data_IF_857685142581
#
_entry.id   IF_857685142581
#
_cell.length_a   1.000
_cell.length_b   1.000
_cell.length_c   1.000
_cell.angle_alpha   90.00
_cell.angle_beta   90.00
_cell.angle_gamma   90.00
#
_symmetry.space_group_name_H-M   'P 1'
#
loop_
_entity.id
_entity.type
_entity.pdbx_description
1 polymer ?
#
# COMPACT_ATOMS: atom_id res chain seq x y z
N UNK A 1 15.34 13.35 -17.76
CA UNK A 1 15.55 12.40 -16.78
C UNK A 1 14.52 11.03 -16.94
N UNK A 2 15.14 9.79 -16.79
CA UNK A 2 14.54 8.79 -16.41
C UNK A 2 13.52 8.61 -16.17
N UNK A 3 13.66 9.06 -14.47
CA UNK A 3 12.26 8.68 -13.94
C UNK A 3 11.83 9.63 -14.13
N UNK A 4 11.51 10.88 -14.70
CA UNK A 4 10.55 11.21 -14.70
C UNK A 4 9.45 11.02 -15.97
N UNK A 5 10.52 10.50 -16.92
CA UNK A 5 9.83 10.01 -18.17
C UNK A 5 8.81 9.09 -18.47
N UNK A 6 9.66 7.94 -17.09
CA UNK A 6 8.90 6.53 -17.18
C UNK A 6 7.42 7.25 -15.50
N UNK A 7 7.22 8.02 -15.05
CA UNK A 7 6.98 8.81 -14.10
C UNK A 7 5.31 8.81 -15.24
N UNK A 8 5.82 9.66 -16.01
CA UNK A 8 4.70 10.51 -17.42
C UNK A 8 3.79 8.70 -17.96
N UNK A 9 5.33 8.48 -18.40
CA UNK A 9 4.85 6.80 -18.89
C UNK A 9 3.66 6.38 -18.33
N UNK A 10 3.85 6.29 -16.92
CA UNK A 10 2.77 5.63 -16.65
C UNK A 10 1.94 6.46 -15.92
N UNK A 11 1.73 7.51 -16.13
CA UNK A 11 0.48 8.22 -16.08
C UNK A 11 -0.47 8.22 -16.95
N UNK A 12 0.25 7.75 -18.31
CA UNK A 12 -0.77 7.87 -19.60
C UNK A 12 -0.73 6.28 -19.99
N UNK A 13 -0.11 5.17 -19.52
CA UNK A 13 0.03 4.30 -20.02
C UNK A 13 -0.30 3.15 -18.62
N UNK A 14 -0.99 3.37 -17.69
CA UNK A 14 -1.67 2.75 -16.92
C UNK A 14 -1.79 0.94 -17.21
N UNK A 15 -1.43 0.24 -16.69
CA UNK A 15 -1.85 -0.90 -17.08
C UNK A 15 -2.40 -1.97 -15.61
N UNK A 16 -2.45 -1.19 -14.17
CA UNK A 16 -2.73 -1.80 -13.60
C UNK A 16 -4.86 -1.59 -13.82
N UNK A 17 -5.18 -3.16 -13.40
CA UNK A 17 -6.19 -3.45 -13.81
C UNK A 17 -7.45 -2.09 -12.55
N UNK A 18 -8.26 -2.07 -12.98
CA UNK A 18 -9.46 -0.67 -12.39
C UNK A 18 -9.68 -1.79 -11.27
N UNK A 19 -10.15 -2.82 -11.23
CA UNK A 19 -10.89 -3.28 -10.09
C UNK A 19 -9.72 -3.37 -9.00
N UNK A 20 -8.31 -3.89 -9.01
CA UNK A 20 -7.17 -3.86 -8.42
C UNK A 20 -7.21 -2.75 -7.90
N UNK A 21 -7.02 -1.26 -8.34
CA UNK A 21 -6.77 -0.40 -7.95
C UNK A 21 -7.41 0.11 -7.09
N UNK A 22 -9.07 -0.05 -7.34
CA UNK A 22 -10.42 0.90 -6.48
C UNK A 22 -10.05 -0.08 -5.16
N UNK A 23 -9.69 -1.53 -5.19
CA UNK A 23 -9.64 -2.36 -4.03
C UNK A 23 -8.48 -1.68 -3.03
N UNK A 24 -7.71 -1.36 -3.91
CA UNK A 24 -6.14 -0.84 -2.61
C UNK A 24 -6.47 0.44 -2.14
N UNK A 25 -7.25 1.40 -2.63
CA UNK A 25 -7.75 2.54 -2.84
C UNK A 25 -8.88 2.34 -1.55
N UNK A 26 -9.69 1.62 -1.37
CA UNK A 26 -10.54 1.02 -0.50
C UNK A 26 -9.88 1.05 0.65
N UNK A 27 -8.82 0.24 0.50
CA UNK A 27 -8.01 -0.52 1.95
C UNK A 27 -6.99 0.76 2.53
N UNK A 28 -6.69 1.43 1.57
CA UNK A 28 -6.12 2.72 2.09
C UNK A 28 -6.83 3.58 3.02
N UNK A 29 -8.03 3.58 2.31
CA UNK A 29 -9.10 4.30 3.52
C UNK A 29 -9.36 3.68 4.57
N UNK A 30 -9.79 2.50 4.37
CA UNK A 30 -9.99 1.50 5.57
C UNK A 30 -8.75 1.63 6.84
N UNK A 31 -7.34 2.32 6.53
CA UNK A 31 -6.22 2.04 7.08
C UNK A 31 -6.39 2.78 8.59
N UNK A 32 -7.34 3.64 8.09
CA UNK A 32 -7.82 4.57 9.65
C UNK A 32 -8.56 4.02 10.35
N UNK A 33 -9.67 3.26 10.22
CA UNK A 33 -10.36 2.42 10.91
C UNK A 33 -9.78 1.13 11.38
N UNK A 34 -8.64 0.81 11.21
CA UNK A 34 -7.97 -0.41 11.70
C UNK A 34 -6.79 0.20 12.53
N UNK A 35 -6.78 1.65 12.88
CA UNK A 35 -5.70 1.97 13.89
C UNK A 35 -5.69 1.65 15.46
N UNK A 36 -7.04 1.41 16.22
CA UNK A 36 -7.04 0.72 16.98
C UNK A 36 -6.69 -0.72 17.16
N UNK A 37 -6.98 -1.85 16.07
CA UNK A 37 -6.81 -2.47 16.20
C UNK A 37 -4.99 -3.03 15.33
N UNK A 38 -4.62 -2.37 15.23
CA UNK A 38 -3.16 -2.53 14.82
C UNK A 38 -2.48 -1.86 15.93
N UNK A 39 -2.88 -0.83 16.53
CA UNK A 39 -2.04 -0.77 17.91
C UNK A 39 -2.15 -1.73 18.95
N UNK A 40 -3.45 -2.17 19.27
CA UNK A 40 -3.55 -3.25 19.94
C UNK A 40 -2.27 -4.29 19.84
N UNK A 41 -2.12 -4.79 18.70
CA UNK A 41 -0.98 -5.35 18.02
C UNK A 41 0.57 -5.15 17.75
N UNK A 42 0.56 -3.66 17.83
CA UNK A 42 2.21 -3.23 18.06
C UNK A 42 2.11 -3.33 19.58
N UNK A 43 1.12 -3.38 20.21
CA UNK A 43 1.65 -2.84 21.96
C UNK A 43 1.91 -4.23 22.44
N UNK A 44 1.46 -5.42 21.92
CA UNK A 44 1.33 -6.83 22.08
C UNK A 44 2.50 -7.10 22.26
N UNK A 45 3.69 -6.08 21.67
CA UNK A 45 5.19 -6.49 21.84
C UNK A 45 5.90 -5.17 22.64
N UNK A 46 5.61 -6.01 23.49
CA UNK A 46 6.55 -4.78 25.13
C UNK A 46 7.75 -4.24 24.41
N UNK A 47 8.86 -5.00 23.54
CA UNK A 47 9.95 -4.45 23.51
C UNK A 47 10.31 -3.70 22.17
N UNK A 48 9.24 -3.09 21.86
CA UNK A 48 9.32 -2.63 20.20
C UNK A 48 9.80 -1.03 20.46
N UNK A 49 10.92 -0.44 20.02
CA UNK A 49 11.44 0.32 19.75
C UNK A 49 10.86 1.55 19.57
N UNK A 50 10.19 1.44 17.90
CA UNK A 50 10.02 2.29 17.39
C UNK A 50 8.61 1.73 16.44
N UNK A 51 7.39 1.88 17.34
CA UNK A 51 5.75 1.52 17.45
C UNK A 51 5.41 2.43 16.20
N UNK A 52 5.78 3.66 15.77
CA UNK A 52 4.88 4.14 14.48
C UNK A 52 5.77 3.41 12.58
N UNK A 53 7.11 3.12 13.36
CA UNK A 53 7.37 2.39 11.79
C UNK A 53 6.84 0.79 11.77
N UNK A 54 6.72 0.34 13.06
CA UNK A 54 6.49 -1.06 12.85
C UNK A 54 4.77 -0.94 12.80
N UNK A 55 4.00 0.17 12.85
CA UNK A 55 2.66 0.09 12.90
C UNK A 55 2.62 0.23 11.07
N UNK A 56 3.22 1.67 10.67
CA UNK A 56 3.34 1.60 9.35
C UNK A 56 3.80 0.18 8.54
N UNK A 57 4.54 -0.27 9.34
CA UNK A 57 5.17 -1.47 8.09
C UNK A 57 3.74 -2.55 7.93
N UNK A 58 2.73 -2.34 9.29
CA UNK A 58 1.93 -3.64 9.18
C UNK A 58 0.81 -2.75 7.74
N UNK A 59 0.39 -1.76 8.09
CA UNK A 59 -0.36 -1.37 7.27
C UNK A 59 0.02 -1.37 5.78
N UNK A 60 1.41 -1.00 5.43
CA UNK A 60 2.10 -1.64 3.73
C UNK A 60 2.55 -2.39 3.39
N UNK A 61 2.42 -3.31 4.62
CA UNK A 61 2.31 -5.16 4.17
C UNK A 61 0.70 -5.44 4.09
N UNK A 62 0.12 -5.15 4.70
CA UNK A 62 -1.56 -5.45 4.19
C UNK A 62 -1.76 -4.94 2.89
N UNK A 63 -1.63 -3.68 2.54
CA UNK A 63 -1.99 -3.26 0.91
C UNK A 63 -0.97 -4.23 -0.42
N UNK A 64 -0.04 -4.38 0.25
CA UNK A 64 1.30 -5.04 -0.53
C UNK A 64 0.73 -6.26 -0.92
N UNK A 65 0.26 -7.18 0.49
CA UNK A 65 -0.53 -8.47 0.15
C UNK A 65 -1.67 -8.40 -0.33
N UNK A 66 -2.45 -7.35 -0.19
CA UNK A 66 -3.58 -7.21 -1.30
C UNK A 66 -3.81 -7.22 -2.50
N UNK A 67 -2.66 -6.45 -3.16
CA UNK A 67 -2.21 -6.58 -4.24
C UNK A 67 -1.75 -7.40 -5.18
N UNK A 68 -1.03 -8.43 -4.62
CA UNK A 68 -0.50 -9.58 -5.14
C UNK A 68 -1.96 -10.97 -5.07
N UNK A 69 -2.42 -10.78 -3.65
CA UNK A 69 -3.87 -11.20 -3.97
C UNK A 69 -4.85 -11.27 -4.81
N UNK A 70 -5.17 -9.77 -4.83
CA UNK A 70 -6.08 -9.25 -6.39
C UNK A 70 -5.36 -9.96 -7.37
N UNK A 71 -4.58 -9.59 -7.60
CA UNK A 71 -4.03 -10.11 -9.26
C UNK A 71 -4.19 -11.37 -9.06
N UNK A 72 -3.61 -12.39 -8.21
CA UNK A 72 -4.03 -13.40 -8.66
C UNK A 72 -5.09 -14.13 -8.92
N UNK A 73 -6.44 -12.74 -8.29
CA UNK A 73 -7.73 -13.40 -7.96
C UNK A 73 -8.28 -13.10 -9.63
N UNK A 74 -7.91 -11.81 -9.76
CA UNK A 74 -8.58 -11.45 -10.92
C UNK A 74 -7.86 -11.61 -12.45
N UNK A 75 -6.57 -11.59 -12.36
CA UNK A 75 -5.90 -11.58 -13.20
C UNK A 75 -5.29 -13.10 -13.86
N UNK A 76 -5.25 -13.69 -12.80
CA UNK A 76 -4.62 -15.45 -12.67
C UNK A 76 -3.65 -15.52 -12.68
N UNK A 77 -2.57 -14.60 -12.25
CA UNK A 77 -1.50 -14.36 -12.38
C UNK A 77 -0.55 -13.02 -11.07
N UNK A 78 0.86 -13.45 -11.26
CA UNK A 78 1.28 -12.29 -10.31
C UNK A 78 1.25 -11.12 -11.06
N UNK A 79 1.30 -9.85 -10.35
CA UNK A 79 1.52 -8.95 -10.68
C UNK A 79 2.95 -8.45 -11.64
N UNK A 80 2.92 -7.79 -13.10
CA UNK A 80 4.39 -7.53 -13.66
C UNK A 80 4.74 -6.49 -12.94
N UNK A 81 6.30 -6.17 -13.61
CA UNK A 81 6.89 -4.93 -13.00
C UNK A 81 6.79 -3.95 -12.87
N UNK A 82 5.73 -3.55 -14.23
CA UNK A 82 5.40 -2.36 -14.16
C UNK A 82 3.91 -2.09 -13.33
N UNK A 83 2.79 -3.18 -13.00
CA UNK A 83 1.73 -2.98 -12.10
C UNK A 83 2.55 -2.72 -10.78
N UNK A 84 3.68 -3.17 -10.53
CA UNK A 84 4.32 -3.49 -9.34
C UNK A 84 4.80 -1.38 -9.59
N UNK A 85 5.52 -1.13 -10.38
CA UNK A 85 5.69 0.35 -10.17
C UNK A 85 4.52 1.18 -10.15
N UNK A 86 3.54 0.72 -10.90
CA UNK A 86 2.04 1.68 -10.39
C UNK A 86 1.58 1.15 -8.54
N UNK A 87 1.96 0.11 -8.40
CA UNK A 87 1.25 0.13 -6.94
C UNK A 87 2.31 0.93 -6.00
N UNK A 88 3.11 0.98 -6.74
CA UNK A 88 4.39 1.96 -5.62
C UNK A 88 4.35 3.25 -5.92
N UNK A 89 3.53 3.55 -6.76
CA UNK A 89 3.26 4.91 -7.22
C UNK A 89 1.53 5.50 -6.50
N UNK A 90 0.88 4.18 -6.28
CA UNK A 90 -0.19 4.78 -5.71
C UNK A 90 0.14 4.83 -4.14
N UNK A 91 1.13 4.00 -3.08
CA UNK A 91 1.08 4.46 -2.59
C UNK A 91 2.51 5.52 -2.12
N UNK A 92 2.59 6.07 -2.87
CA UNK A 92 3.26 7.37 -3.03
C UNK A 92 1.98 8.41 -2.97
N UNK A 93 1.17 8.57 -3.54
CA UNK A 93 0.06 9.21 -3.72
C UNK A 93 -0.69 9.78 -2.58
N UNK A 94 -0.60 8.65 -1.66
CA UNK A 94 -1.54 8.60 -0.33
C UNK A 94 -0.12 8.40 0.71
N UNK A 95 0.91 9.08 0.52
CA UNK A 95 1.95 9.00 1.16
C UNK A 95 1.71 9.97 2.86
N UNK A 96 1.47 11.28 2.73
CA UNK A 96 0.82 11.88 3.55
C UNK A 96 -0.41 11.29 4.29
N UNK A 97 -1.21 10.62 3.75
CA UNK A 97 -2.25 10.41 4.85
C UNK A 97 -1.66 8.77 5.40
N UNK A 98 -0.69 8.09 4.70
CA UNK A 98 -0.30 6.95 5.25
C UNK A 98 0.80 7.05 6.89
N UNK A 99 1.64 8.38 6.82
CA UNK A 99 2.64 8.68 7.57
C UNK A 99 1.94 9.41 8.41
N UNK A 100 0.91 9.87 8.75
CA UNK A 100 0.46 11.03 9.63
C UNK A 100 -0.05 9.80 11.03
N UNK A 101 -0.30 8.77 10.10
CA UNK A 101 -1.27 7.64 11.22
C UNK A 101 0.01 7.21 12.79
N UNK A 102 -0.66 7.79 13.85
CA UNK A 102 0.26 7.32 15.00
C UNK A 102 0.01 5.91 15.93
N UNK A 103 1.13 5.31 16.08
CA UNK A 103 0.67 4.21 16.72
C UNK A 103 0.92 4.39 18.21
N UNK A 104 2.12 5.17 18.50
CA UNK A 104 2.54 5.36 19.84
C UNK A 104 1.30 6.06 21.05
#
# INVERSE_FOLDING_TARGET
MIFHILFNYNQYNKVMDEKIQKVLEEKIRESTSKINEITTLVNSFGQMKNPNVFGHGIIIGRLYNSFYYQSRRILKRNPTEQEFSEFIQLLKKHENELLEISFS
#
